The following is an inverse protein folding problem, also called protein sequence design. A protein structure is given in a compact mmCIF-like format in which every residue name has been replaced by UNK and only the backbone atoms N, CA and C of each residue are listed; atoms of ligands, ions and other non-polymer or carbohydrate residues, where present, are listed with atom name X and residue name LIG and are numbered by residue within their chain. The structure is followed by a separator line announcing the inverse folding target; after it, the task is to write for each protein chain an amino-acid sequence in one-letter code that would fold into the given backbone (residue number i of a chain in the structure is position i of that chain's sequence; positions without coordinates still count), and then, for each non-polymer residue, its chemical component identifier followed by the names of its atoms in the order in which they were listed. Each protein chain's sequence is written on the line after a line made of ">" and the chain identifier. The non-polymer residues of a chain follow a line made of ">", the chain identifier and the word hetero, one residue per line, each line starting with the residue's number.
data_IF_619329934467
#
_entry.id   IF_619329934467
#
_cell.length_a   1.000
_cell.length_b   1.000
_cell.length_c   1.000
_cell.angle_alpha   90.00
_cell.angle_beta   90.00
_cell.angle_gamma   90.00
#
_symmetry.space_group_name_H-M   'P 1'
#
loop_
_entity.id
_entity.type
_entity.pdbx_description
1 polymer ?
#
# COMPACT_ATOMS: atom_id res chain seq x y z
N UNK A 1 11.57 -103.70 -15.76
CA UNK A 1 12.92 -102.87 -16.08
C UNK A 1 13.30 -101.75 -15.81
N UNK A 2 13.65 -100.88 -14.76
CA UNK A 2 13.79 -101.15 -13.14
C UNK A 2 13.61 -99.81 -12.17
N UNK A 3 13.08 -99.98 -11.38
CA UNK A 3 13.31 -100.43 -9.78
C UNK A 3 13.86 -99.44 -9.10
N UNK A 4 13.46 -98.98 -7.91
CA UNK A 4 13.31 -97.93 -6.42
C UNK A 4 14.76 -97.52 -6.54
N UNK A 5 14.66 -95.54 -5.78
CA UNK A 5 15.05 -95.58 -4.81
C UNK A 5 14.73 -94.33 -4.11
N UNK A 6 14.76 -94.23 -2.96
CA UNK A 6 13.90 -93.19 -2.01
C UNK A 6 15.70 -92.09 -1.43
N UNK A 7 15.58 -91.00 -1.71
CA UNK A 7 16.63 -90.28 -0.41
C UNK A 7 15.76 -88.95 -0.50
N UNK A 8 15.87 -89.01 1.14
CA UNK A 8 15.03 -87.97 1.66
C UNK A 8 15.80 -87.10 2.29
N UNK A 9 15.76 -85.16 2.08
CA UNK A 9 16.54 -84.53 2.73
C UNK A 9 15.67 -83.00 2.89
N UNK A 10 15.20 -83.29 4.05
CA UNK A 10 15.20 -81.70 5.18
C UNK A 10 15.08 -80.75 4.43
N UNK A 11 13.49 -80.50 4.89
CA UNK A 11 12.69 -79.32 4.84
C UNK A 11 13.37 -78.61 5.87
N UNK A 12 14.52 -78.00 6.46
CA UNK A 12 14.73 -76.90 7.55
C UNK A 12 13.74 -75.82 7.98
N UNK A 13 12.98 -76.16 9.07
CA UNK A 13 12.20 -75.29 9.44
C UNK A 13 12.59 -74.83 11.04
N UNK A 14 13.29 -73.12 10.44
CA UNK A 14 14.09 -72.36 11.23
C UNK A 14 12.79 -72.01 12.25
N UNK A 15 12.83 -72.70 13.30
CA UNK A 15 11.79 -72.60 14.39
C UNK A 15 12.30 -71.18 15.54
N UNK A 16 11.73 -70.04 14.64
CA UNK A 16 11.58 -68.99 15.52
C UNK A 16 11.96 -68.86 16.88
N UNK A 17 12.82 -68.74 18.03
CA UNK A 17 12.84 -68.92 19.07
C UNK A 17 11.50 -68.47 19.92
N UNK A 18 11.21 -69.27 21.05
CA UNK A 18 10.08 -69.05 21.85
C UNK A 18 10.66 -68.76 22.65
N UNK A 19 10.63 -67.06 22.63
CA UNK A 19 9.90 -65.59 23.24
C UNK A 19 9.49 -66.16 24.89
N UNK A 20 9.89 -66.97 26.02
CA UNK A 20 9.29 -66.81 27.68
C UNK A 20 8.38 -65.69 27.61
N UNK A 21 7.45 -66.18 28.14
CA UNK A 21 6.12 -64.48 28.91
C UNK A 21 6.95 -63.77 29.63
N UNK A 22 7.78 -63.72 30.79
CA UNK A 22 8.67 -63.57 31.64
C UNK A 22 9.70 -62.59 30.93
N UNK A 23 10.20 -63.44 29.71
CA UNK A 23 11.29 -62.23 28.94
C UNK A 23 10.51 -61.45 28.13
N UNK A 24 9.60 -61.42 27.77
CA UNK A 24 8.68 -60.24 27.04
C UNK A 24 8.76 -58.59 27.23
N UNK A 25 8.95 -58.60 28.85
CA UNK A 25 9.09 -57.36 29.49
C UNK A 25 10.44 -56.77 28.99
N UNK A 26 10.96 -57.40 28.82
CA UNK A 26 12.68 -56.65 28.65
C UNK A 26 12.72 -56.67 27.06
N UNK A 27 11.92 -56.55 26.33
CA UNK A 27 12.07 -56.48 24.94
C UNK A 27 11.97 -54.62 24.96
N UNK A 28 13.10 -53.89 24.20
CA UNK A 28 13.16 -52.69 23.69
C UNK A 28 11.66 -52.52 23.47
N UNK A 29 10.55 -52.16 23.84
CA UNK A 29 9.92 -51.29 23.27
C UNK A 29 9.64 -50.67 21.68
N UNK A 30 8.99 -51.32 20.53
CA UNK A 30 9.21 -50.22 19.47
C UNK A 30 8.33 -48.52 19.83
N UNK A 31 10.24 -47.58 19.39
CA UNK A 31 10.12 -46.24 19.47
C UNK A 31 8.22 -46.42 18.82
N UNK A 32 7.66 -44.93 19.69
CA UNK A 32 6.45 -44.57 19.72
C UNK A 32 6.22 -43.89 17.80
N UNK A 33 5.86 -44.70 16.56
CA UNK A 33 6.09 -44.15 15.53
C UNK A 33 5.27 -42.40 15.77
N UNK A 34 6.21 -41.95 15.58
CA UNK A 34 5.78 -40.56 15.81
C UNK A 34 6.71 -39.79 16.83
N UNK A 35 7.53 -40.37 17.60
CA UNK A 35 8.31 -39.82 18.60
C UNK A 35 9.89 -39.13 17.84
N UNK A 36 10.36 -39.70 16.69
CA UNK A 36 11.02 -39.30 16.29
C UNK A 36 10.80 -38.05 14.89
N UNK A 37 9.56 -38.62 14.49
CA UNK A 37 9.23 -37.61 13.24
C UNK A 37 8.91 -36.00 14.04
N UNK A 38 8.36 -35.97 15.34
CA UNK A 38 7.95 -34.64 16.09
C UNK A 38 9.44 -34.18 16.49
N UNK A 39 10.41 -34.93 17.10
CA UNK A 39 11.34 -34.46 17.13
C UNK A 39 11.96 -33.66 15.82
N UNK A 40 12.08 -34.55 15.04
CA UNK A 40 12.28 -34.18 13.95
C UNK A 40 11.90 -32.98 13.10
N UNK A 41 10.48 -32.62 12.94
CA UNK A 41 9.29 -31.39 12.67
C UNK A 41 9.91 -30.58 13.78
N UNK A 42 9.83 -30.77 15.30
CA UNK A 42 10.29 -29.44 16.28
C UNK A 42 11.54 -29.05 15.84
N UNK A 43 12.77 -29.56 15.50
CA UNK A 43 14.07 -29.18 14.75
C UNK A 43 13.78 -28.84 13.88
N UNK A 44 13.67 -29.01 12.89
CA UNK A 44 13.33 -28.22 11.12
C UNK A 44 12.71 -26.93 11.43
N UNK A 45 11.65 -26.90 12.57
CA UNK A 45 10.59 -25.81 12.53
C UNK A 45 11.98 -24.53 13.47
N UNK A 46 12.59 -24.64 13.94
CA UNK A 46 13.71 -23.85 15.11
C UNK A 46 14.70 -23.48 14.08
N UNK A 47 15.48 -24.00 13.17
CA UNK A 47 16.42 -23.80 12.82
C UNK A 47 16.19 -22.90 11.44
N UNK A 48 14.67 -22.68 10.85
CA UNK A 48 14.75 -21.38 9.90
C UNK A 48 14.28 -20.42 10.18
N UNK A 49 13.95 -20.17 11.67
CA UNK A 49 12.74 -19.18 12.09
C UNK A 49 13.84 -17.85 12.78
N UNK A 50 15.02 -17.72 11.49
CA UNK A 50 15.79 -16.21 11.86
C UNK A 50 14.78 -15.46 11.27
N UNK A 51 14.91 -14.58 12.07
CA UNK A 51 13.79 -12.92 12.00
C UNK A 51 14.15 -12.66 10.97
N UNK A 52 13.51 -12.30 9.90
CA UNK A 52 13.60 -11.94 8.40
C UNK A 52 14.31 -10.35 8.46
N UNK A 53 15.50 -10.21 8.38
CA UNK A 53 16.17 -9.01 8.19
C UNK A 53 15.82 -7.46 8.02
N UNK A 54 15.70 -7.01 9.19
CA UNK A 54 14.87 -5.77 8.94
C UNK A 54 15.46 -5.22 7.47
N UNK A 55 14.72 -5.42 6.30
CA UNK A 55 14.82 -4.71 5.53
C UNK A 55 13.86 -3.14 5.29
N UNK A 56 14.75 -2.05 4.90
CA UNK A 56 13.95 -0.70 4.72
C UNK A 56 12.56 -1.01 3.69
N UNK A 57 11.60 -1.20 4.22
CA UNK A 57 10.15 -1.21 3.39
C UNK A 57 9.00 -0.60 3.22
N UNK A 58 9.79 0.72 2.74
CA UNK A 58 9.27 1.54 2.92
C UNK A 58 8.38 1.78 1.09
N UNK A 59 8.68 0.91 0.33
CA UNK A 59 8.43 1.25 -0.95
C UNK A 59 7.62 -0.63 -1.15
N UNK A 60 6.88 -1.39 -0.20
CA UNK A 60 6.13 -2.52 -0.36
C UNK A 60 5.39 -2.18 -0.05
N UNK A 61 4.52 -1.12 -0.12
CA UNK A 61 3.22 -1.02 0.01
C UNK A 61 3.17 0.31 -0.29
N UNK A 62 1.91 0.67 -1.31
CA UNK A 62 1.70 2.41 -1.38
C UNK A 62 1.20 3.35 -0.26
N UNK A 63 0.65 3.09 1.01
CA UNK A 63 0.46 3.79 1.61
C UNK A 63 1.68 4.28 2.42
N UNK A 64 2.53 3.52 3.10
CA UNK A 64 3.92 4.16 3.29
C UNK A 64 5.05 4.87 3.11
N UNK A 65 5.43 5.09 1.65
CA UNK A 65 5.91 6.14 1.52
C UNK A 65 5.02 7.57 1.23
N UNK A 66 3.36 7.53 0.76
CA UNK A 66 2.71 9.18 0.40
C UNK A 66 2.28 9.23 2.03
N UNK A 67 1.66 8.02 2.99
CA UNK A 67 1.33 8.91 4.13
C UNK A 67 2.63 9.76 5.20
N UNK A 68 3.96 9.18 4.72
CA UNK A 68 5.18 9.37 5.48
C UNK A 68 5.24 11.10 4.62
N UNK A 69 5.15 10.66 3.62
CA UNK A 69 5.57 12.35 2.90
C UNK A 69 4.31 13.24 3.63
N UNK A 70 3.18 12.88 3.05
CA UNK A 70 2.35 13.78 3.55
C UNK A 70 2.37 14.40 4.97
N UNK A 71 3.17 13.35 5.69
CA UNK A 71 2.75 14.33 7.31
C UNK A 71 4.39 15.56 7.37
N UNK A 72 5.62 14.54 6.98
CA UNK A 72 6.61 15.37 7.08
C UNK A 72 6.74 16.73 6.13
N UNK A 73 6.04 16.79 5.16
CA UNK A 73 5.70 17.34 4.42
C UNK A 73 5.01 18.56 4.62
N UNK A 74 3.90 18.62 5.74
CA UNK A 74 2.78 19.17 6.47
C UNK A 74 3.66 19.82 7.57
N UNK A 75 4.33 19.59 8.46
CA UNK A 75 5.29 19.59 9.44
C UNK A 75 6.26 20.62 9.25
N UNK A 76 6.98 20.32 7.83
CA UNK A 76 7.80 21.41 7.01
C UNK A 76 7.50 22.71 6.50
N UNK A 77 6.08 22.37 5.67
CA UNK A 77 5.56 23.37 4.81
C UNK A 77 4.81 24.43 5.43
N UNK A 78 4.14 24.31 6.78
CA UNK A 78 3.90 25.40 7.51
C UNK A 78 4.64 26.16 8.16
N UNK A 79 5.83 25.90 8.82
CA UNK A 79 6.75 26.64 9.13
C UNK A 79 7.31 27.74 8.59
N UNK A 80 7.61 26.76 7.00
CA UNK A 80 8.51 27.60 5.83
C UNK A 80 7.45 28.77 4.92
N UNK A 81 6.03 28.62 5.50
CA UNK A 81 5.16 29.50 4.63
C UNK A 81 4.94 30.80 5.75
N UNK A 82 5.39 30.29 6.96
CA UNK A 82 4.93 31.38 8.10
C UNK A 82 5.88 31.87 8.43
N UNK A 83 7.00 31.84 7.75
CA UNK A 83 8.65 32.77 7.65
C UNK A 83 8.42 33.75 6.72
N UNK A 84 8.02 32.68 5.51
CA UNK A 84 7.95 33.78 4.24
C UNK A 84 6.99 35.04 4.18
N UNK A 85 5.81 34.22 4.73
CA UNK A 85 4.57 35.65 4.93
C UNK A 85 5.00 36.45 5.64
N UNK A 86 5.43 36.50 6.92
CA UNK A 86 6.29 37.36 7.55
C UNK A 86 7.32 38.10 7.09
N UNK A 87 8.51 37.82 6.02
CA UNK A 87 9.08 38.38 6.16
C UNK A 87 9.45 38.48 4.78
N UNK A 88 8.97 38.18 3.77
CA UNK A 88 9.08 38.19 2.41
C UNK A 88 7.56 37.69 1.41
N UNK A 89 6.98 38.39 1.00
CA UNK A 89 5.77 38.33 0.41
C UNK A 89 5.55 38.35 -0.49
N UNK A 90 6.72 38.05 -1.38
CA UNK A 90 7.19 38.70 -3.28
C UNK A 90 7.72 36.66 -3.41
N UNK A 91 8.12 36.28 -2.58
CA UNK A 91 9.14 35.09 -2.32
C UNK A 91 8.28 33.90 -3.75
N UNK A 92 7.07 33.99 -3.57
CA UNK A 92 6.44 32.56 -4.35
C UNK A 92 5.91 32.93 -6.09
N UNK A 93 6.60 33.71 -6.20
CA UNK A 93 5.81 34.27 -7.83
C UNK A 93 5.28 35.88 -7.52
N UNK A 94 4.15 35.85 -8.77
CA UNK A 94 3.20 36.45 -9.00
C UNK A 94 2.44 36.57 -8.43
N UNK A 95 1.60 35.59 -7.43
CA UNK A 95 0.62 35.50 -6.81
C UNK A 95 0.76 36.16 -5.05
N UNK A 96 0.20 36.75 -4.12
CA UNK A 96 0.38 36.82 -2.40
C UNK A 96 0.79 35.12 -2.25
N UNK A 97 1.61 35.35 -0.50
CA UNK A 97 2.50 34.17 -0.53
C UNK A 97 0.94 33.13 0.11
N UNK A 98 -0.25 33.70 0.94
CA UNK A 98 -1.29 32.18 0.91
C UNK A 98 -1.67 31.51 -0.11
N UNK A 99 -1.53 32.52 -1.74
CA UNK A 99 -1.95 31.01 -2.81
C UNK A 99 -0.78 30.15 -2.78
N UNK A 100 0.19 30.48 -2.68
CA UNK A 100 1.13 29.25 -2.37
C UNK A 100 1.12 27.95 -1.56
N UNK A 101 1.35 29.18 -0.24
CA UNK A 101 0.66 27.67 0.84
C UNK A 101 -0.81 27.47 0.18
N UNK A 102 -1.97 27.93 -0.07
CA UNK A 102 -3.07 26.80 -0.44
C UNK A 102 -2.67 25.53 -1.32
N UNK A 103 -2.38 26.29 -2.29
CA UNK A 103 -1.40 25.32 -3.38
C UNK A 103 -0.45 24.32 -2.38
N UNK A 104 0.15 24.44 -1.67
CA UNK A 104 0.96 23.57 -1.37
C UNK A 104 0.04 22.38 -0.64
N UNK A 105 -0.67 22.94 0.60
CA UNK A 105 -1.78 22.19 1.51
C UNK A 105 -2.53 21.18 0.07
N UNK A 106 -3.06 21.62 -0.53
CA UNK A 106 -4.38 21.28 -2.01
C UNK A 106 -3.04 20.15 -2.78
N UNK A 107 -1.88 20.34 -3.36
CA UNK A 107 -1.64 19.82 -4.21
C UNK A 107 -0.13 19.14 -3.75
N UNK A 108 0.28 19.25 -2.51
CA UNK A 108 1.34 18.46 -1.86
C UNK A 108 1.25 17.58 -0.70
N UNK A 109 0.31 18.37 0.13
CA UNK A 109 -0.05 17.46 1.55
C UNK A 109 -0.99 16.53 1.20
N UNK A 110 -2.58 16.84 0.66
CA UNK A 110 -3.87 16.16 0.37
C UNK A 110 -3.78 15.35 -0.34
N UNK A 111 -3.07 15.53 -2.08
CA UNK A 111 -2.76 14.74 -3.09
C UNK A 111 -1.73 13.23 -2.55
N UNK A 112 -0.80 13.53 -1.87
CA UNK A 112 -0.16 12.72 -1.04
C UNK A 112 -0.88 12.30 -0.17
N UNK A 113 -1.72 12.50 0.53
CA UNK A 113 -2.76 11.03 1.57
C UNK A 113 -3.48 10.80 0.32
N UNK A 114 -3.98 11.57 -0.55
CA UNK A 114 -5.08 10.71 -1.89
C UNK A 114 -4.05 9.92 -2.54
N UNK A 115 -3.05 9.85 -2.42
CA UNK A 115 -2.74 8.26 -3.05
C UNK A 115 -2.10 7.61 -2.61
N UNK A 116 -1.51 7.50 -0.99
CA UNK A 116 -1.31 7.07 -0.01
C UNK A 116 -2.53 5.99 0.37
N UNK A 117 -3.72 6.57 0.07
CA UNK A 117 -4.99 5.78 0.03
C UNK A 117 -5.65 5.00 -0.84
N UNK A 118 -5.91 5.61 -2.30
CA UNK A 118 -5.92 5.04 -3.37
C UNK A 118 -5.02 4.05 -3.83
N UNK A 119 -3.47 3.97 -3.50
CA UNK A 119 -2.26 2.65 -3.78
C UNK A 119 -2.84 1.90 -2.98
N UNK A 120 -3.77 1.63 -1.88
CA UNK A 120 -4.49 0.72 -0.61
C UNK A 120 -5.73 0.40 -0.84
N UNK A 121 -6.06 1.15 -1.50
CA UNK A 121 -7.75 1.29 -1.23
C UNK A 121 -8.17 0.32 -2.90
N UNK A 122 -7.30 0.80 -4.26
CA UNK A 122 -7.85 0.11 -5.42
C UNK A 122 -7.15 -1.45 -5.32
N UNK A 123 -6.14 -1.92 -5.28
CA UNK A 123 -6.13 -3.25 -4.95
C UNK A 123 -7.09 -3.94 -4.17
N UNK A 124 -7.57 -3.41 -3.08
CA UNK A 124 -8.74 -4.04 -2.27
C UNK A 124 -9.89 -4.10 -3.15
N UNK A 125 -10.26 -3.57 -4.42
CA UNK A 125 -11.71 -3.07 -4.95
C UNK A 125 -11.55 -4.09 -5.83
N UNK A 126 -10.36 -4.44 -6.66
CA UNK A 126 -9.91 -4.75 -7.79
C UNK A 126 -9.70 -5.91 -7.66
N UNK A 127 -9.30 -7.07 -6.54
CA UNK A 127 -8.14 -7.71 -6.03
C UNK A 127 -7.27 -8.06 -6.68
N UNK A 128 -6.49 -6.90 -7.66
CA UNK A 128 -5.08 -6.62 -8.23
C UNK A 128 -4.07 -6.71 -7.07
N UNK A 129 -2.91 -7.40 -7.83
CA UNK A 129 -1.58 -7.05 -6.98
C UNK A 129 -1.41 -5.77 -6.50
N UNK A 130 -1.04 -5.52 -5.41
CA UNK A 130 -1.05 -4.13 -4.60
C UNK A 130 0.64 -3.52 -5.55
N UNK A 131 0.51 -2.09 -5.12
CA UNK A 131 1.57 -1.56 -6.01
C UNK A 131 2.81 -1.27 -4.93
N UNK A 132 3.73 -2.15 -5.33
CA UNK A 132 5.21 -1.82 -4.81
C UNK A 132 6.17 -2.12 -5.77
N UNK A 133 7.35 -1.25 -5.29
CA UNK A 133 8.76 -0.79 -5.66
C UNK A 133 8.95 0.27 -6.74
N UNK A 134 9.07 -0.06 -7.98
CA UNK A 134 9.77 0.85 -8.87
C UNK A 134 8.47 1.88 -9.64
N UNK A 135 7.31 1.48 -9.67
CA UNK A 135 6.08 2.45 -9.57
C UNK A 135 6.06 3.58 -8.43
N UNK A 136 6.06 3.18 -7.65
CA UNK A 136 6.02 4.14 -6.63
C UNK A 136 7.08 5.00 -6.05
N UNK A 137 8.12 4.13 -6.52
CA UNK A 137 9.32 5.14 -6.62
C UNK A 137 9.23 6.43 -7.93
N UNK A 138 8.80 6.05 -8.94
CA UNK A 138 8.17 6.82 -9.74
C UNK A 138 7.39 7.78 -9.43
N UNK A 139 6.19 7.30 -8.49
CA UNK A 139 5.40 8.30 -8.32
C UNK A 139 5.71 9.44 -6.99
N UNK A 140 6.62 9.18 -6.40
CA UNK A 140 7.63 9.70 -5.07
C UNK A 140 8.67 10.91 -5.84
N UNK A 141 9.13 10.54 -6.70
CA UNK A 141 9.60 11.04 -7.60
C UNK A 141 9.53 12.46 -8.38
N UNK A 142 7.75 11.54 -8.96
CA UNK A 142 7.40 13.12 -9.55
C UNK A 142 6.54 13.88 -8.42
N UNK A 143 6.55 13.61 -7.37
CA UNK A 143 5.80 14.58 -6.30
C UNK A 143 7.02 15.51 -5.70
N UNK A 144 7.92 14.73 -5.53
CA UNK A 144 9.24 15.77 -4.61
C UNK A 144 9.42 16.38 -6.22
N UNK A 145 9.51 16.22 -7.58
CA UNK A 145 10.18 17.28 -8.46
C UNK A 145 9.30 18.20 -8.56
N UNK A 146 7.31 18.23 -8.52
CA UNK A 146 6.67 18.99 -8.54
C UNK A 146 6.96 19.86 -7.22
N UNK A 147 7.01 19.69 -6.30
CA UNK A 147 7.45 20.40 -4.59
C UNK A 147 8.66 21.33 -4.84
N UNK A 148 9.74 20.49 -5.38
CA UNK A 148 11.03 21.24 -5.51
C UNK A 148 10.55 22.36 -6.70
N UNK A 149 10.30 21.96 -7.76
CA UNK A 149 9.90 22.91 -8.84
C UNK A 149 8.84 24.14 -8.53
N UNK A 150 7.87 24.18 -7.71
CA UNK A 150 7.43 25.20 -6.98
C UNK A 150 7.74 25.82 -5.99
N UNK A 151 8.46 25.15 -5.21
CA UNK A 151 9.50 26.10 -4.27
C UNK A 151 10.48 26.92 -4.47
N UNK A 152 11.29 26.42 -5.64
CA UNK A 152 11.66 27.24 -6.55
C UNK A 152 11.28 27.71 -7.83
N UNK A 153 10.11 28.31 -7.80
CA UNK A 153 9.16 29.00 -8.59
C UNK A 153 10.31 30.22 -9.43
N UNK A 154 10.63 30.53 -10.61
CA UNK A 154 11.09 31.67 -11.14
C UNK A 154 12.48 30.83 -11.32
N UNK A 155 13.25 30.12 -10.90
CA UNK A 155 14.49 29.76 -11.32
C UNK A 155 14.76 29.28 -12.60
N UNK A 156 13.48 28.34 -12.88
CA UNK A 156 13.46 27.73 -13.95
C UNK A 156 12.34 28.03 -14.66
N UNK A 157 12.51 27.23 -16.55
CA UNK A 157 11.36 28.18 -17.49
C UNK A 157 10.37 27.55 -16.18
N UNK A 158 9.18 28.23 -16.61
CA UNK A 158 7.54 28.10 -16.25
C UNK A 158 6.73 26.90 -16.93
N UNK A 159 7.21 26.29 -18.19
CA UNK A 159 6.77 25.24 -18.33
C UNK A 159 7.24 23.79 -17.71
N UNK A 160 8.38 24.06 -17.43
CA UNK A 160 9.11 23.06 -16.49
C UNK A 160 8.49 22.72 -14.88
N UNK A 161 8.13 23.71 -14.49
CA UNK A 161 7.63 23.73 -13.29
C UNK A 161 6.17 23.32 -13.53
N UNK A 162 5.33 23.75 -14.19
CA UNK A 162 3.95 23.19 -14.89
C UNK A 162 3.87 21.29 -14.91
N UNK A 163 4.79 21.40 -15.73
CA UNK A 163 4.89 19.44 -16.28
C UNK A 163 5.62 19.05 -14.60
N UNK A 164 6.46 19.32 -13.91
CA UNK A 164 6.92 18.94 -12.92
C UNK A 164 5.62 18.58 -11.86
N UNK A 165 4.62 19.35 -11.78
CA UNK A 165 3.81 19.81 -11.17
C UNK A 165 2.53 19.01 -11.13
N UNK A 166 2.01 18.88 -12.60
CA UNK A 166 1.66 18.39 -12.96
C UNK A 166 1.07 16.38 -13.49
N UNK A 167 2.53 16.37 -13.10
CA UNK A 167 3.09 15.02 -13.26
C UNK A 167 2.38 13.63 -12.44
N UNK A 168 2.57 14.25 -11.30
CA UNK A 168 2.86 13.55 -10.45
C UNK A 168 1.04 13.24 -10.38
N UNK A 169 -0.20 13.36 -10.32
CA UNK A 169 -1.67 13.44 -10.15
C UNK A 169 -2.27 12.44 -11.73
N UNK A 170 -1.24 13.33 -12.57
CA UNK A 170 -1.23 12.19 -14.14
C UNK A 170 -0.74 10.70 -14.07
N UNK A 171 0.55 10.35 -13.17
CA UNK A 171 0.90 9.29 -13.42
C UNK A 171 0.33 8.32 -12.28
N UNK A 172 -0.25 9.07 -11.17
CA UNK A 172 -0.81 8.32 -10.26
C UNK A 172 -2.54 7.59 -11.02
N UNK A 173 -3.45 8.90 -11.84
CA UNK A 173 -4.44 8.01 -12.51
C UNK A 173 -4.08 7.23 -13.54
N UNK A 174 -3.16 7.06 -14.54
CA UNK A 174 -2.31 6.61 -15.05
C UNK A 174 -2.03 5.35 -14.67
N UNK A 175 -1.55 5.15 -13.10
CA UNK A 175 -1.12 3.65 -12.60
C UNK A 175 -2.47 3.20 -11.71
N UNK A 176 -3.83 3.60 -11.53
CA UNK A 176 -4.87 3.39 -11.01
C UNK A 176 -5.90 3.08 -12.38
N UNK A 177 -5.54 3.58 -13.35
CA UNK A 177 -6.51 3.13 -14.49
C UNK A 177 -6.95 1.84 -14.86
N UNK A 178 -5.37 1.18 -15.30
CA UNK A 178 -5.77 -0.39 -15.69
C UNK A 178 -6.74 -1.59 -14.51
N UNK A 179 -6.09 -1.60 -13.22
CA UNK A 179 -6.69 -2.25 -12.67
C UNK A 179 -8.57 -1.76 -12.48
N UNK A 180 -8.56 -0.67 -12.40
CA UNK A 180 -9.92 0.02 -12.23
C UNK A 180 -10.86 -0.47 -13.32
N UNK A 181 -10.18 -0.15 -14.54
CA UNK A 181 -10.99 -0.43 -16.12
C UNK A 181 -11.36 -2.27 -16.05
N UNK A 182 -10.13 -3.12 -16.01
CA UNK A 182 -10.50 -4.74 -15.90
C UNK A 182 -11.25 -5.06 -15.29
N UNK A 183 -11.36 -4.60 -14.02
CA UNK A 183 -12.53 -4.88 -12.86
C UNK A 183 -13.77 -4.25 -12.89
N UNK A 184 -13.96 -3.88 -14.19
CA UNK A 184 -15.23 -2.56 -14.47
C UNK A 184 -15.98 -2.14 -13.09
N UNK A 185 -14.78 -1.46 -11.84
CA UNK A 185 -14.34 -1.24 -10.40
C UNK A 185 -15.94 -0.26 -10.57
N UNK A 186 -16.96 -0.33 -9.61
CA UNK A 186 -17.86 0.89 -9.00
C UNK A 186 -17.32 2.37 -8.63
N UNK A 187 -16.31 1.94 -8.41
CA UNK A 187 -14.94 3.50 -7.73
C UNK A 187 -14.62 3.77 -8.93
N UNK A 188 -14.71 3.52 -10.01
CA UNK A 188 -13.68 4.43 -11.18
C UNK A 188 -14.12 6.09 -11.01
N UNK A 189 -15.07 6.33 -10.63
CA UNK A 189 -15.57 7.78 -10.49
C UNK A 189 -14.16 8.66 -9.77
N UNK A 190 -13.45 8.19 -9.00
CA UNK A 190 -12.39 8.21 -8.08
C UNK A 190 -11.23 8.93 -9.43
N UNK A 191 -10.99 8.49 -10.73
CA UNK A 191 -10.31 8.82 -11.70
C UNK A 191 -10.64 10.04 -12.10
N UNK A 192 -12.07 10.10 -11.97
CA UNK A 192 -13.02 11.66 -12.40
C UNK A 192 -12.39 12.39 -11.52
N UNK A 193 -12.32 12.67 -10.11
CA UNK A 193 -11.84 13.10 -9.24
C UNK A 193 -10.16 13.61 -9.21
N UNK A 194 -9.21 12.64 -9.75
CA UNK A 194 -7.97 12.88 -10.06
C UNK A 194 -8.00 13.73 -11.45
N UNK A 195 -8.87 13.50 -12.62
CA UNK A 195 -8.67 14.50 -13.42
C UNK A 195 -9.34 15.64 -13.24
N UNK A 196 -10.21 15.87 -12.32
CA UNK A 196 -10.71 17.24 -11.98
C UNK A 196 -9.91 17.91 -10.80
N UNK A 197 -9.11 17.39 -10.24
CA UNK A 197 -8.17 17.84 -9.52
C UNK A 197 -6.92 18.21 -10.25
N UNK A 198 -6.29 17.39 -11.31
CA UNK A 198 -5.24 17.53 -12.06
C UNK A 198 -6.02 18.79 -13.03
N UNK A 199 -6.76 19.40 -13.88
CA UNK A 199 -7.51 20.26 -14.52
C UNK A 199 -7.63 21.82 -13.59
N UNK A 200 -8.09 21.65 -12.24
CA UNK A 200 -7.92 22.92 -11.41
C UNK A 200 -6.53 22.96 -11.43
N UNK A 201 -5.22 22.30 -10.62
CA UNK A 201 -4.11 22.70 -10.67
C UNK A 201 -3.82 23.14 -11.71
N UNK A 202 -3.95 22.53 -13.09
CA UNK A 202 -3.49 23.53 -14.28
C UNK A 202 -3.85 24.79 -14.50
N UNK A 203 -5.28 25.16 -14.48
CA UNK A 203 -5.88 26.68 -14.19
C UNK A 203 -5.24 27.42 -13.53
N UNK A 204 -5.02 26.98 -11.76
CA UNK A 204 -4.25 27.50 -10.80
C UNK A 204 -3.00 28.09 -11.86
N UNK A 205 -1.92 27.07 -12.33
CA UNK A 205 -0.80 27.44 -13.01
C UNK A 205 -0.56 28.06 -13.80
N UNK A 206 -1.67 28.28 -14.23
CA UNK A 206 -2.29 29.89 -15.57
C UNK A 206 -2.38 30.96 -14.88
N UNK A 207 -3.10 31.25 -14.00
CA UNK A 207 -2.95 31.93 -12.40
C UNK A 207 -1.80 32.54 -12.19
N UNK A 208 -1.45 31.71 -11.93
CA UNK A 208 0.23 31.94 -11.23
C UNK A 208 1.42 32.80 -11.84
N UNK A 209 0.89 32.53 -13.59
CA UNK A 209 1.87 32.79 -14.65
C UNK A 209 1.09 34.07 -14.86
N UNK A 210 -0.09 34.39 -14.98
CA UNK A 210 -0.66 35.79 -15.36
C UNK A 210 -0.97 36.72 -14.01
N UNK A 211 -0.33 36.58 -13.30
CA UNK A 211 -0.84 36.94 -11.43
C UNK A 211 -2.53 37.38 -11.72
N UNK A 212 -2.92 36.37 -11.83
CA UNK A 212 -4.70 36.48 -11.70
C UNK A 212 -5.23 35.97 -10.41
N UNK A 213 -4.98 36.75 -9.25
CA UNK A 213 -5.79 36.58 -8.16
C UNK A 213 -6.81 35.83 -7.89
N UNK A 214 -7.78 36.89 -8.66
CA UNK A 214 -9.31 35.89 -9.24
C UNK A 214 -9.31 34.44 -9.24
N UNK A 215 -8.52 34.36 -10.53
CA UNK A 215 -8.66 33.00 -11.12
C UNK A 215 -7.93 31.98 -9.85
N UNK A 216 -6.80 32.49 -9.38
CA UNK A 216 -6.11 31.64 -8.53
C UNK A 216 -6.93 31.06 -7.65
N UNK A 217 -7.67 32.61 -6.82
CA UNK A 217 -9.27 31.91 -5.25
C UNK A 217 -10.15 31.14 -5.98
N UNK A 218 -10.37 31.28 -7.41
CA UNK A 218 -11.44 30.21 -7.94
C UNK A 218 -10.81 28.70 -7.97
N UNK A 219 -9.66 28.73 -8.15
CA UNK A 219 -9.30 27.58 -8.19
C UNK A 219 -9.04 26.93 -6.87
N UNK A 220 -8.45 27.10 -5.86
CA UNK A 220 -8.42 27.11 -4.85
C UNK A 220 -9.92 26.52 -3.40
N UNK A 221 -10.09 27.62 -3.90
CA UNK A 221 -11.48 27.28 -3.11
C UNK A 221 -12.52 26.03 -4.36
N UNK A 222 -12.87 25.54 -5.63
CA UNK A 222 -12.80 24.60 -6.28
C UNK A 222 -11.82 23.27 -5.96
N UNK A 223 -10.64 23.94 -5.71
CA UNK A 223 -10.09 22.18 -4.95
C UNK A 223 -10.46 22.23 -4.22
N UNK A 224 -10.42 22.73 -2.85
CA UNK A 224 -10.97 22.42 -1.51
C UNK A 224 -12.43 22.06 -1.74
N UNK A 225 -13.30 22.40 -2.33
CA UNK A 225 -14.70 21.96 -2.54
C UNK A 225 -14.60 20.56 -3.11
N UNK A 226 -13.64 20.16 -4.00
CA UNK A 226 -13.92 18.54 -4.42
C UNK A 226 -13.50 17.76 -3.33
N UNK A 227 -12.26 18.36 -2.59
CA UNK A 227 -11.45 17.69 -1.52
C UNK A 227 -12.37 17.34 -0.72
N UNK A 228 -13.42 18.33 -0.36
CA UNK A 228 -14.39 17.87 1.00
C UNK A 228 -15.49 17.35 0.26
N UNK A 229 -16.08 17.19 -0.84
CA UNK A 229 -16.92 16.06 -1.54
C UNK A 229 -16.44 14.92 -1.34
N UNK A 230 -15.24 14.79 -1.46
CA UNK A 230 -14.06 13.55 -1.66
C UNK A 230 -14.21 12.92 -0.12
N UNK A 231 -13.82 13.43 0.51
CA UNK A 231 -13.82 13.12 1.97
C UNK A 231 -15.09 12.96 2.37
N UNK A 232 -16.28 13.52 2.24
CA UNK A 232 -17.70 13.11 2.50
C UNK A 232 -18.09 12.10 2.16
N UNK A 233 -17.64 11.78 0.92
CA UNK A 233 -17.79 10.45 -0.01
C UNK A 233 -17.22 9.21 0.80
N UNK A 234 -16.61 9.42 0.98
CA UNK A 234 -15.50 8.19 1.47
C UNK A 234 -15.55 8.13 2.67
N UNK A 235 -15.30 9.21 3.72
CA UNK A 235 -15.98 8.81 5.17
C UNK A 235 -17.00 8.17 5.06
N UNK A 236 -18.40 9.12 4.55
CA UNK A 236 -19.86 8.23 4.79
C UNK A 236 -19.63 6.74 4.47
N UNK A 237 -18.89 6.52 3.44
CA UNK A 237 -19.26 5.18 3.02
C UNK A 237 -18.07 4.36 4.16
N UNK A 238 -17.00 4.47 4.60
CA UNK A 238 -15.95 3.92 5.36
C UNK A 238 -16.43 4.11 6.78
N UNK A 239 -16.91 5.44 7.64
CA UNK A 239 -17.63 4.86 8.74
C UNK A 239 -18.43 4.08 9.20
N UNK A 240 -19.38 3.85 8.53
CA UNK A 240 -20.71 2.99 8.68
C UNK A 240 -20.36 1.49 8.35
N UNK A 241 -19.47 1.19 7.31
CA UNK A 241 -19.12 -0.06 6.91
C UNK A 241 -18.12 -0.61 8.56
N UNK A 242 -17.03 0.47 8.90
CA UNK A 242 -16.35 0.01 10.21
C UNK A 242 -17.38 -0.61 11.22
N UNK A 243 -18.40 0.78 11.22
CA UNK A 243 -19.28 0.04 12.37
C UNK A 243 -20.02 -0.98 12.49
N UNK A 244 -20.43 -1.43 11.30
CA UNK A 244 -21.23 -2.34 11.01
C UNK A 244 -20.31 -3.76 11.45
N UNK A 245 -19.16 -3.53 11.18
CA UNK A 245 -18.13 -4.63 10.93
C UNK A 245 -18.20 -4.61 12.58
N UNK A 246 -17.70 -4.26 13.02
CA UNK A 246 -17.67 -3.59 14.71
C UNK A 246 -18.44 -4.29 15.49
N UNK A 247 -20.05 -3.93 14.89
CA UNK A 247 -21.62 -4.23 15.70
C UNK A 247 -21.57 -6.53 15.29
N UNK A 248 -21.08 -6.73 13.98
CA UNK A 248 -21.37 -7.92 13.42
C UNK A 248 -20.39 -8.86 14.28
N UNK A 249 -18.54 -8.16 14.64
CA UNK A 249 -18.15 -9.38 15.23
C UNK A 249 -18.52 -9.38 17.13
N UNK A 250 -19.30 -8.36 17.51
CA UNK A 250 -19.96 -8.51 19.13
C UNK A 250 -21.47 -9.39 18.78
N UNK A 251 -21.98 -9.63 17.63
CA UNK A 251 -23.00 -10.78 17.41
C UNK A 251 -24.36 -9.55 17.73
N UNK A 252 -24.29 -8.19 17.65
CA UNK A 252 -25.47 -7.50 17.54
C UNK A 252 -25.70 -7.12 15.80
N UNK A 253 -26.64 -8.12 15.65
CA UNK A 253 -26.95 -8.05 14.00
C UNK A 253 -27.70 -6.68 13.91
N UNK A 254 -27.22 -5.36 13.17
CA UNK A 254 -28.27 -4.16 13.10
C UNK A 254 -28.96 -4.82 12.53
N UNK A 255 -30.20 -4.71 13.05
CA UNK A 255 -31.30 -4.44 11.98
C UNK A 255 -31.73 -2.97 11.14
N UNK A 256 -31.06 -4.00 9.94
CA UNK A 256 -31.16 -3.21 8.64
C UNK A 256 -32.79 -3.17 8.00
N UNK A 257 -32.64 -2.02 8.41
CA UNK A 257 -34.60 -1.23 8.10
C UNK A 257 -34.03 -0.42 6.59
#
# INVERSE_FOLDING_TARGET
>A
MRQRLDLDQGAGLERKPIIPRSARQYLPQPEPKGAAQKIMSTLYTTIDDAPPARRFALFDYGFRPFFLLAGVYAMAIVPIWLYFYAHSPTTFGALPPMYWHAHEMLYGFVTAAIAGFLLTAVPSWTGARGFAGTPLRMLVAAWLVGRIAMATIGTVPFWVTALAELSMLALLAALLLPPLVRSQNRNMPMLAVLAVLWLVDAAFLVALKKGDVLLASRTMTLAIDFVLILVTIIGGRIVPAFTANALRRRGEMPDIV
#
